data_IF_656816639261
#
_entry.id   IF_656816639261
#
_cell.length_a   1.000
_cell.length_b   1.000
_cell.length_c   1.000
_cell.angle_alpha   90.00
_cell.angle_beta   90.00
_cell.angle_gamma   90.00
#
_symmetry.space_group_name_H-M   'P 1'
#
loop_
_entity.id
_entity.type
_entity.pdbx_description
1 polymer ?
#
# COMPACT_ATOMS: atom_id res chain seq x y z
N UNK A 1 19.92 -55.40 3.93
CA UNK A 1 20.54 -54.03 4.42
C UNK A 1 20.70 -52.65 3.66
N UNK A 2 19.65 -51.87 3.65
CA UNK A 2 19.63 -50.52 2.64
C UNK A 2 19.02 -49.81 3.63
N UNK A 3 19.78 -48.96 4.47
CA UNK A 3 19.43 -47.84 5.64
C UNK A 3 19.05 -46.77 4.93
N UNK A 4 17.54 -46.27 4.76
CA UNK A 4 17.18 -44.78 3.55
C UNK A 4 17.34 -44.06 4.76
N UNK A 5 18.26 -43.22 4.79
CA UNK A 5 17.97 -42.28 5.99
C UNK A 5 17.97 -40.82 4.95
N UNK A 6 16.79 -40.50 5.34
CA UNK A 6 15.68 -38.97 4.71
C UNK A 6 16.25 -38.24 5.02
N UNK A 7 17.00 -37.26 4.39
CA UNK A 7 18.03 -36.28 4.48
C UNK A 7 16.62 -35.24 5.12
N UNK A 8 17.21 -34.97 6.50
CA UNK A 8 17.28 -34.08 6.96
C UNK A 8 17.35 -32.29 6.52
N UNK A 9 16.55 -32.58 5.62
CA UNK A 9 17.13 -30.94 5.21
C UNK A 9 16.02 -30.22 4.66
N UNK A 10 14.79 -30.65 5.29
CA UNK A 10 13.63 -29.75 4.61
C UNK A 10 13.28 -28.92 6.00
N UNK A 11 13.81 -29.02 6.91
CA UNK A 11 12.98 -27.77 8.03
C UNK A 11 13.96 -27.06 7.97
N UNK A 12 15.06 -26.17 7.49
CA UNK A 12 15.08 -24.86 7.66
C UNK A 12 15.31 -24.15 6.83
N UNK A 13 14.33 -24.32 5.77
CA UNK A 13 14.07 -23.04 5.09
C UNK A 13 12.73 -22.34 5.08
N UNK A 14 11.88 -22.56 6.41
CA UNK A 14 10.78 -21.90 7.03
C UNK A 14 10.79 -20.73 7.98
N UNK A 15 12.41 -20.44 7.77
CA UNK A 15 12.64 -19.49 8.79
C UNK A 15 13.41 -18.20 8.47
N UNK A 16 13.09 -18.22 6.71
CA UNK A 16 13.45 -17.12 6.24
C UNK A 16 12.20 -15.62 5.39
N UNK A 17 11.38 -16.31 6.37
CA UNK A 17 10.15 -14.84 5.97
C UNK A 17 10.89 -13.52 6.99
N UNK A 18 11.73 -13.13 6.53
CA UNK A 18 12.54 -11.59 6.40
C UNK A 18 11.44 -11.11 7.86
N UNK A 19 12.11 -10.57 9.46
CA UNK A 19 11.55 -9.84 10.11
C UNK A 19 11.46 -8.48 9.63
N UNK A 20 10.83 -8.14 8.32
CA UNK A 20 9.84 -6.87 8.03
C UNK A 20 9.51 -6.07 9.01
N UNK A 21 10.09 -5.33 9.07
CA UNK A 21 9.73 -4.35 10.61
C UNK A 21 8.10 -3.95 9.76
N UNK A 22 7.48 -3.90 10.23
CA UNK A 22 5.96 -2.66 9.86
C UNK A 22 6.37 -1.81 9.18
N UNK A 23 7.08 -0.90 9.82
CA UNK A 23 7.60 0.71 8.78
C UNK A 23 8.30 0.19 7.30
N UNK A 24 8.98 -1.10 7.20
CA UNK A 24 9.72 -1.37 5.80
C UNK A 24 8.25 -1.96 4.89
N UNK A 25 7.31 -2.89 5.29
CA UNK A 25 6.13 -3.04 4.92
C UNK A 25 5.46 -2.04 4.25
N UNK A 26 5.15 -1.21 5.20
CA UNK A 26 4.49 0.28 4.85
C UNK A 26 5.23 0.92 3.69
N UNK A 27 6.50 1.23 3.89
CA UNK A 27 7.23 1.34 2.79
C UNK A 27 7.04 0.46 1.34
N UNK A 28 6.93 -0.63 1.32
CA UNK A 28 6.90 -1.59 0.31
C UNK A 28 5.50 -1.07 0.06
N UNK A 29 4.42 -1.51 0.64
CA UNK A 29 2.81 -0.90 0.17
C UNK A 29 2.98 0.25 -0.55
N UNK A 30 3.48 1.37 0.36
CA UNK A 30 3.21 2.97 -0.50
C UNK A 30 4.14 2.48 -1.93
N UNK A 31 5.44 2.11 -2.36
CA UNK A 31 5.83 2.18 -3.60
C UNK A 31 5.15 0.83 -4.14
N UNK A 32 4.56 0.03 -3.81
CA UNK A 32 3.56 -0.82 -4.59
C UNK A 32 2.24 0.54 -5.63
N UNK A 33 1.52 0.77 -4.28
CA UNK A 33 0.48 1.52 -5.09
C UNK A 33 0.82 2.53 -5.96
N UNK A 34 2.36 3.23 -5.46
CA UNK A 34 2.77 4.33 -6.33
C UNK A 34 2.70 3.73 -8.10
N UNK A 35 3.41 2.68 -7.85
CA UNK A 35 3.33 1.81 -9.53
C UNK A 35 2.67 1.36 -9.80
N UNK A 36 1.48 0.28 -9.15
CA UNK A 36 0.38 0.08 -9.58
C UNK A 36 -1.08 0.45 -9.73
N UNK A 37 -1.39 1.31 -8.66
CA UNK A 37 -2.88 2.19 -8.55
C UNK A 37 -2.85 3.63 -8.81
N UNK A 38 -1.49 4.32 -8.40
CA UNK A 38 -1.87 5.93 -8.55
C UNK A 38 -1.62 6.56 -10.11
N UNK A 39 -0.83 5.72 -10.81
CA UNK A 39 -0.88 5.75 -12.28
C UNK A 39 -1.68 6.36 -12.92
N UNK A 40 -2.35 5.19 -12.54
CA UNK A 40 -3.62 4.68 -13.13
C UNK A 40 -5.26 5.88 -13.24
N UNK A 41 -4.99 5.88 -11.39
CA UNK A 41 -5.73 7.07 -11.33
C UNK A 41 -5.48 8.19 -11.48
N UNK A 42 -4.53 8.43 -11.70
CA UNK A 42 -4.00 9.72 -12.69
C UNK A 42 -4.32 9.67 -14.16
N UNK A 43 -4.04 8.52 -14.79
CA UNK A 43 -4.34 9.01 -16.15
C UNK A 43 -5.88 8.97 -16.16
N UNK A 44 -7.07 8.11 -15.40
CA UNK A 44 -8.60 8.00 -15.57
C UNK A 44 -9.15 9.66 -15.44
N UNK A 45 -8.30 10.36 -14.13
CA UNK A 45 -9.01 11.65 -13.76
C UNK A 45 -8.28 12.88 -14.60
N UNK A 46 -7.61 13.02 -15.51
CA UNK A 46 -6.65 13.55 -16.59
C UNK A 46 -8.05 13.53 -17.27
N UNK A 47 -8.24 11.99 -18.04
CA UNK A 47 -9.39 11.74 -19.27
C UNK A 47 -10.23 12.20 -18.66
N UNK A 48 -11.00 12.44 -17.52
CA UNK A 48 -12.47 12.86 -17.24
C UNK A 48 -12.38 14.49 -16.76
N UNK A 49 -11.45 14.97 -17.13
CA UNK A 49 -11.36 16.58 -16.69
C UNK A 49 -11.40 16.59 -15.44
N UNK A 50 -11.23 15.88 -14.33
CA UNK A 50 -11.53 16.03 -12.91
C UNK A 50 -10.08 16.54 -11.86
N UNK A 51 -10.16 17.10 -10.93
CA UNK A 51 -9.05 17.75 -10.14
C UNK A 51 -8.82 16.30 -9.19
N UNK A 52 -6.99 16.84 -9.22
CA UNK A 52 -7.13 15.41 -8.53
C UNK A 52 -7.80 15.31 -7.15
N UNK A 53 -7.16 14.34 -6.81
CA UNK A 53 -7.93 14.06 -5.15
C UNK A 53 -9.79 14.00 -5.24
N UNK A 54 -10.38 14.55 -6.37
CA UNK A 54 -11.93 14.44 -6.47
C UNK A 54 -13.16 13.22 -7.68
N UNK A 55 -11.87 12.59 -8.18
CA UNK A 55 -12.75 11.74 -9.02
C UNK A 55 -12.47 10.25 -7.73
N UNK A 56 -13.48 9.40 -8.24
CA UNK A 56 -14.07 7.83 -8.00
C UNK A 56 -12.93 7.23 -7.33
N UNK A 57 -11.77 7.23 -8.69
CA UNK A 57 -10.51 6.34 -8.72
C UNK A 57 -9.61 6.95 -7.56
N UNK A 58 -9.69 8.29 -6.76
CA UNK A 58 -9.15 8.51 -5.45
C UNK A 58 -9.33 8.23 -3.97
N UNK A 59 -10.82 7.83 -4.16
CA UNK A 59 -11.94 7.58 -2.94
C UNK A 59 -11.75 6.06 -2.60
N UNK A 60 -10.74 5.02 -3.87
CA UNK A 60 -10.90 3.65 -3.80
C UNK A 60 -9.60 3.32 -3.81
N UNK A 61 -8.93 4.02 -4.06
CA UNK A 61 -7.21 4.07 -4.19
C UNK A 61 -6.69 3.68 -3.06
N UNK A 62 -7.13 5.36 -2.60
CA UNK A 62 -6.86 5.78 -0.77
C UNK A 62 -7.60 4.75 0.24
N UNK A 63 -8.89 4.18 -0.05
CA UNK A 63 -9.23 3.09 0.79
C UNK A 63 -8.52 2.31 1.02
N UNK A 64 -8.20 1.35 -0.38
CA UNK A 64 -6.83 0.02 -0.24
C UNK A 64 -5.90 0.41 -0.14
N UNK A 65 -5.38 1.44 0.03
CA UNK A 65 -4.16 1.95 0.27
C UNK A 65 -3.83 1.76 2.24
N UNK A 66 -4.87 2.21 3.02
CA UNK A 66 -5.30 3.02 3.83
C UNK A 66 -5.36 1.26 5.09
N UNK A 67 -6.21 0.35 4.32
CA UNK A 67 -6.01 -1.20 4.17
C UNK A 67 -5.53 -2.32 4.27
N UNK A 68 -4.20 -1.54 3.09
CA UNK A 68 -3.08 -2.41 3.17
C UNK A 68 -2.35 -1.96 4.50
N UNK A 69 -2.06 -0.53 4.62
CA UNK A 69 -1.18 -0.33 5.69
C UNK A 69 -1.78 -0.77 7.27
N UNK A 70 -3.06 -1.13 7.45
CA UNK A 70 -3.55 -1.65 8.54
C UNK A 70 -3.09 -3.07 8.25
N UNK A 71 -3.06 -3.72 7.25
CA UNK A 71 -2.18 -5.02 7.65
C UNK A 71 -0.64 -5.51 7.83
N UNK A 72 -0.06 -3.85 7.74
CA UNK A 72 1.68 -4.11 8.35
C UNK A 72 1.80 -4.53 9.30
N UNK A 73 1.08 -3.66 10.39
CA UNK A 73 1.30 -4.01 11.85
C UNK A 73 1.35 -2.48 12.52
N UNK A 74 1.18 -1.40 11.83
CA UNK A 74 1.96 -0.10 12.16
C UNK A 74 0.38 0.43 12.75
N UNK A 75 1.08 0.75 13.96
CA UNK A 75 -0.64 2.05 14.64
C UNK A 75 -1.09 3.14 13.63
N UNK A 76 -2.54 3.46 14.03
CA UNK A 76 -2.85 4.24 13.56
C UNK A 76 -1.82 5.79 13.26
N UNK A 77 -1.47 6.16 14.17
CA UNK A 77 -0.76 7.46 14.35
C UNK A 77 0.63 7.57 13.61
N UNK A 78 1.53 5.86 13.27
CA UNK A 78 2.34 5.71 12.38
C UNK A 78 1.71 5.61 10.87
N UNK A 79 0.57 4.99 10.93
CA UNK A 79 -0.12 4.63 8.83
C UNK A 79 -0.64 6.21 8.93
N UNK A 80 -0.98 7.35 9.79
CA UNK A 80 -1.59 8.29 9.19
C UNK A 80 0.16 9.30 8.92
N UNK A 81 1.01 8.84 9.46
CA UNK A 81 2.42 9.90 9.87
C UNK A 81 2.91 8.99 8.04
N UNK A 82 2.96 8.32 7.62
CA UNK A 82 3.45 7.22 7.12
C UNK A 82 2.60 7.79 5.37
N UNK A 83 1.60 8.20 5.28
CA UNK A 83 1.09 8.27 4.19
C UNK A 83 1.13 9.90 4.01
N UNK A 84 0.98 10.47 5.20
CA UNK A 84 1.51 12.17 4.98
C UNK A 84 2.77 12.59 4.83
N UNK A 85 3.79 11.99 4.84
CA UNK A 85 5.06 11.58 4.53
C UNK A 85 5.40 11.33 2.95
N UNK A 86 4.83 10.69 2.88
CA UNK A 86 4.45 9.32 1.41
C UNK A 86 3.80 11.08 0.37
N UNK A 87 2.42 11.42 0.78
CA UNK A 87 2.07 12.47 -0.01
C UNK A 87 2.79 13.69 -0.40
N UNK A 88 3.47 13.98 0.57
CA UNK A 88 4.48 15.32 0.39
C UNK A 88 5.48 15.30 -0.23
N UNK A 89 6.05 13.77 -0.47
CA UNK A 89 7.24 13.37 -1.70
C UNK A 89 6.77 12.96 -3.07
N UNK A 90 5.63 12.38 -2.91
CA UNK A 90 5.20 11.76 -3.89
C UNK A 90 4.02 12.67 -5.34
N UNK A 91 4.31 12.34 -6.67
CA UNK A 91 3.61 13.32 -7.67
C UNK A 91 2.39 12.49 -7.74
N UNK A 92 1.97 11.71 -6.53
CA UNK A 92 0.41 11.13 -6.57
C UNK A 92 0.11 11.90 -5.32
N UNK A 93 0.86 12.03 -4.51
CA UNK A 93 -0.05 12.70 -3.62
C UNK A 93 -1.42 13.53 -3.11
N UNK A 94 -1.56 14.29 -4.45
CA UNK A 94 -2.55 15.14 -4.98
C UNK A 94 -3.77 14.38 -4.97
N UNK A 95 -3.45 13.28 -5.68
CA UNK A 95 -4.58 12.16 -5.81
C UNK A 95 -4.96 11.44 -4.33
N UNK A 96 -4.55 11.47 -3.48
CA UNK A 96 -4.66 10.72 -2.04
C UNK A 96 -5.84 11.67 -1.91
N UNK A 97 -6.82 10.84 -1.09
CA UNK A 97 -8.17 11.70 -0.66
C UNK A 97 -8.22 10.94 0.54
N UNK A 98 -8.34 11.94 1.57
CA UNK A 98 -8.38 11.23 3.27
C UNK A 98 -9.75 10.99 3.40
N UNK A 99 -10.22 10.70 4.86
CA UNK A 99 -11.33 10.14 4.88
C UNK A 99 -12.56 11.37 4.55
N UNK A 100 -12.11 12.72 5.17
CA UNK A 100 -13.30 14.17 5.02
C UNK A 100 -13.31 14.14 3.42
N UNK A 101 -12.16 14.06 2.46
CA UNK A 101 -12.06 14.31 1.24
C UNK A 101 -12.55 13.39 0.27
N UNK A 102 -12.85 12.25 0.84
CA UNK A 102 -13.34 10.81 0.21
C UNK A 102 -14.95 11.06 0.56
N UNK A 103 -15.45 11.53 1.79
CA UNK A 103 -16.85 11.32 2.11
C UNK A 103 -17.94 12.70 0.88
N UNK A 104 -16.87 13.78 -0.03
CA UNK A 104 -17.42 14.58 -0.43
C UNK A 104 -16.99 13.71 -2.42
N UNK A 105 -16.49 12.92 -2.25
CA UNK A 105 -16.81 12.21 -3.52
C UNK A 105 -17.93 11.38 -3.41
N UNK A 106 -18.20 11.85 -4.96
CA UNK A 106 -19.58 10.91 -5.06
C UNK A 106 -19.16 9.33 -5.45
N UNK A 107 -20.31 8.04 -5.40
CA UNK A 107 -20.20 7.13 -5.57
C UNK A 107 -20.43 6.68 -7.09
#
# INVERSE_FOLDING_TARGET
MFSKSIPALAAAALFLVACSSPEDKAKEELDDFEKLAWGKCKEITEEADATPGTHYCSKVTSMALEMALEDTGLDAAAQKKAIEDWAKSSEYGAFYADETAREAIPD
#
